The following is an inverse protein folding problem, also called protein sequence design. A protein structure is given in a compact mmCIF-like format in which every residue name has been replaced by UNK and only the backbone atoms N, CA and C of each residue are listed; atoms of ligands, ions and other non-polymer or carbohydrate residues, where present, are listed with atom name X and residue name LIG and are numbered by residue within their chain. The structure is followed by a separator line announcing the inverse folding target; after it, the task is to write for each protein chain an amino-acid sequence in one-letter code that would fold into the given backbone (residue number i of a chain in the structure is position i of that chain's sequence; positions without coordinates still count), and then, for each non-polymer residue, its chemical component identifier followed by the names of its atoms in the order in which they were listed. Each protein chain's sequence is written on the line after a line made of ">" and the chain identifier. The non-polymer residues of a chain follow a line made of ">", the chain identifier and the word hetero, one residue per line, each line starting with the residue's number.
data_IF_948178737354
#
_entry.id   IF_948178737354
#
_cell.length_a   1.000
_cell.length_b   1.000
_cell.length_c   1.000
_cell.angle_alpha   90.00
_cell.angle_beta   90.00
_cell.angle_gamma   90.00
#
_symmetry.space_group_name_H-M   'P 1'
#
loop_
_entity.id
_entity.type
_entity.pdbx_description
1 polymer ?
#
# COMPACT_ATOMS: atom_id res chain seq x y z
N UNK A 1 37.72 -33.18 54.97
CA UNK A 1 37.09 -33.98 53.98
C UNK A 1 35.51 -34.15 53.26
N UNK A 2 34.65 -33.73 52.59
CA UNK A 2 34.68 -32.92 51.87
C UNK A 2 33.14 -32.51 51.34
N UNK A 3 32.91 -31.34 51.44
CA UNK A 3 30.84 -31.44 51.38
C UNK A 3 31.31 -30.26 50.07
N UNK A 4 30.48 -30.81 48.93
CA UNK A 4 30.40 -30.61 47.74
C UNK A 4 28.94 -30.18 47.64
N UNK A 5 28.87 -28.53 47.05
CA UNK A 5 27.81 -28.21 47.20
C UNK A 5 27.57 -27.68 45.45
N UNK A 6 26.19 -28.70 45.00
CA UNK A 6 25.74 -28.89 44.03
C UNK A 6 25.09 -26.58 43.44
N UNK A 7 25.64 -26.34 42.26
CA UNK A 7 25.13 -25.09 42.22
C UNK A 7 22.89 -24.81 41.74
N UNK A 8 22.58 -23.75 42.21
CA UNK A 8 21.34 -23.82 41.80
C UNK A 8 20.98 -23.26 40.22
N UNK A 9 20.29 -24.27 39.18
CA UNK A 9 20.10 -23.51 38.26
C UNK A 9 18.58 -22.48 38.53
N UNK A 10 18.91 -21.77 38.27
CA UNK A 10 17.88 -20.05 38.08
C UNK A 10 17.56 -20.41 36.70
N UNK A 11 16.37 -20.94 36.47
CA UNK A 11 15.46 -21.18 35.35
C UNK A 11 14.99 -19.13 35.06
N UNK A 12 15.55 -18.54 34.31
CA UNK A 12 15.06 -17.20 33.83
C UNK A 12 13.52 -17.91 33.12
N UNK A 13 12.25 -16.90 33.74
CA UNK A 13 11.03 -16.56 33.47
C UNK A 13 11.28 -16.26 31.67
N UNK A 14 11.00 -16.80 30.69
CA UNK A 14 11.16 -15.57 29.61
C UNK A 14 9.60 -16.04 29.21
N UNK A 15 8.98 -14.61 29.55
CA UNK A 15 7.71 -14.20 29.45
C UNK A 15 8.13 -13.35 27.83
N UNK A 16 8.18 -14.08 27.07
CA UNK A 16 7.40 -13.27 25.44
C UNK A 16 6.20 -14.62 25.33
N UNK A 17 4.75 -13.71 25.43
CA UNK A 17 3.74 -14.06 24.89
C UNK A 17 4.36 -14.22 22.84
N UNK A 18 4.35 -15.38 22.60
CA UNK A 18 4.51 -16.14 21.56
C UNK A 18 2.99 -15.12 20.46
N UNK A 19 3.83 -14.58 19.01
CA UNK A 19 2.54 -14.32 18.51
C UNK A 19 1.99 -15.08 17.96
N UNK A 20 0.64 -15.07 18.03
CA UNK A 20 -0.16 -16.18 17.85
C UNK A 20 -1.68 -16.32 17.25
N UNK A 21 -1.72 -16.20 15.82
CA UNK A 21 -2.82 -15.89 15.35
C UNK A 21 -4.21 -16.82 16.25
N UNK A 22 -5.22 -16.26 15.73
CA UNK A 22 -6.48 -16.60 16.02
C UNK A 22 -7.45 -17.12 15.42
N UNK A 23 -7.22 -16.17 14.33
CA UNK A 23 -8.40 -15.89 13.29
C UNK A 23 -9.34 -14.76 13.41
N UNK A 24 -10.14 -14.72 12.35
CA UNK A 24 -11.01 -13.33 12.43
C UNK A 24 -12.08 -13.49 13.37
N UNK A 25 -13.06 -14.26 13.41
CA UNK A 25 -13.71 -14.81 14.22
C UNK A 25 -13.75 -14.63 15.99
N UNK A 26 -12.30 -14.99 16.00
CA UNK A 26 -11.76 -14.99 17.39
C UNK A 26 -11.33 -13.90 18.11
N UNK A 27 -10.66 -13.15 17.14
CA UNK A 27 -9.93 -12.09 17.14
C UNK A 27 -11.03 -11.01 17.53
N UNK A 28 -10.32 -10.36 19.01
CA UNK A 28 -11.28 -9.13 19.86
C UNK A 28 -9.90 -7.64 19.69
N UNK A 29 -10.96 -6.83 18.98
CA UNK A 29 -10.34 -5.92 18.40
C UNK A 29 -9.97 -5.03 19.74
N UNK A 30 -8.69 -4.50 19.77
CA UNK A 30 -8.55 -3.49 21.33
C UNK A 30 -7.45 -2.06 20.36
N UNK A 31 -8.17 -0.99 20.87
CA UNK A 31 -7.66 -0.26 20.15
C UNK A 31 -6.82 0.83 21.82
N UNK A 32 -5.15 0.03 21.97
CA UNK A 32 -4.93 0.71 23.23
C UNK A 32 -4.57 2.30 23.09
N UNK A 33 -4.68 3.19 22.01
CA UNK A 33 -4.01 4.07 21.88
C UNK A 33 -1.85 4.00 22.03
N UNK A 34 -1.79 2.99 21.39
CA UNK A 34 0.07 2.80 21.61
C UNK A 34 0.51 3.68 20.93
N UNK A 35 0.47 4.40 19.77
CA UNK A 35 1.43 4.84 19.06
C UNK A 35 2.35 5.75 19.94
N UNK A 36 3.54 5.58 19.65
CA UNK A 36 5.02 5.92 19.89
C UNK A 36 5.04 7.52 19.67
N UNK A 37 4.58 7.72 18.49
CA UNK A 37 4.67 9.29 18.11
C UNK A 37 3.25 9.61 17.39
N UNK A 38 3.12 11.07 17.06
CA UNK A 38 1.59 11.40 16.86
C UNK A 38 1.90 11.17 15.12
N UNK A 39 0.98 10.31 14.73
CA UNK A 39 0.57 9.92 13.27
C UNK A 39 -0.89 11.02 12.82
N UNK A 40 -0.98 11.34 11.57
CA UNK A 40 -1.78 12.25 11.07
C UNK A 40 -1.92 11.25 10.06
N UNK A 41 -1.88 11.13 8.92
CA UNK A 41 -2.33 10.44 7.81
C UNK A 41 -1.50 9.94 6.49
N UNK A 42 -1.83 9.22 5.88
CA UNK A 42 -0.98 9.01 4.74
C UNK A 42 -0.51 10.15 3.76
N UNK A 43 0.63 10.37 3.59
CA UNK A 43 1.19 11.78 2.79
C UNK A 43 1.18 11.43 1.24
N UNK A 44 1.54 10.39 1.04
CA UNK A 44 2.00 10.39 -0.25
C UNK A 44 2.56 8.59 -0.43
N UNK A 45 2.29 7.92 -1.67
CA UNK A 45 3.50 6.75 -1.83
C UNK A 45 4.29 6.70 -3.10
N UNK A 46 5.70 6.87 -3.00
CA UNK A 46 6.83 6.81 -3.91
C UNK A 46 7.01 5.80 -4.48
N UNK A 47 6.70 5.59 -5.89
CA UNK A 47 7.37 4.39 -6.94
C UNK A 47 8.92 4.97 -7.20
N UNK A 48 9.89 3.91 -7.28
CA UNK A 48 10.81 4.33 -7.77
C UNK A 48 10.39 3.76 -9.61
N UNK A 49 11.64 4.03 -10.23
CA UNK A 49 10.73 3.40 -11.88
C UNK A 49 12.22 3.78 -12.66
N UNK A 50 12.39 2.90 -13.72
CA UNK A 50 13.20 2.98 -14.88
C UNK A 50 13.06 4.00 -15.22
N UNK A 51 11.58 4.54 -15.70
CA UNK A 51 11.23 5.75 -16.16
C UNK A 51 10.27 6.55 -15.71
N UNK A 52 10.50 8.13 -15.01
CA UNK A 52 9.22 8.46 -14.26
C UNK A 52 8.09 9.15 -14.97
N UNK A 53 8.52 9.52 -16.83
CA UNK A 53 7.42 10.00 -17.43
C UNK A 53 6.75 9.40 -17.96
N UNK A 54 6.63 7.95 -18.43
CA UNK A 54 5.73 7.07 -18.74
C UNK A 54 5.04 6.44 -17.50
N UNK A 55 5.89 6.40 -16.53
CA UNK A 55 4.84 5.68 -15.60
C UNK A 55 3.85 6.36 -15.38
N UNK A 56 4.41 7.71 -15.04
CA UNK A 56 3.50 9.26 -14.17
C UNK A 56 1.98 9.50 -14.96
N UNK A 57 2.60 9.13 -16.81
CA UNK A 57 1.88 9.53 -17.44
C UNK A 57 0.26 8.54 -17.84
N UNK A 58 1.29 6.87 -17.50
CA UNK A 58 0.29 5.81 -17.70
C UNK A 58 -0.67 5.89 -16.46
N UNK A 59 0.00 6.12 -15.52
CA UNK A 59 -1.19 6.18 -13.85
C UNK A 59 -2.31 7.28 -14.23
N UNK A 60 -1.57 8.81 -14.48
CA UNK A 60 -2.35 9.75 -15.00
C UNK A 60 -3.66 9.68 -15.41
N UNK A 61 -3.39 8.87 -17.06
CA UNK A 61 -4.57 8.40 -17.27
C UNK A 61 -5.45 7.42 -17.05
N UNK A 62 -4.69 6.29 -16.34
CA UNK A 62 -5.48 4.62 -16.41
C UNK A 62 -6.10 5.50 -14.24
N UNK A 63 -5.61 6.06 -13.77
CA UNK A 63 -6.42 6.43 -12.42
C UNK A 63 -6.99 7.52 -12.59
N UNK A 64 -6.90 8.34 -13.37
CA UNK A 64 -7.59 9.91 -13.70
C UNK A 64 -7.46 10.67 -12.66
N UNK A 65 -5.50 10.71 -12.49
CA UNK A 65 -5.09 11.62 -11.42
C UNK A 65 -4.21 12.77 -12.14
N UNK A 66 -4.17 13.58 -11.69
CA UNK A 66 -3.72 14.54 -12.98
C UNK A 66 -1.75 14.79 -12.18
N UNK A 67 -1.18 15.00 -13.13
CA UNK A 67 0.67 15.52 -12.65
C UNK A 67 0.47 16.88 -11.99
N UNK A 68 0.19 17.07 -10.86
CA UNK A 68 0.18 18.70 -10.50
C UNK A 68 1.01 19.22 -10.23
N UNK A 69 2.63 18.27 -9.69
CA UNK A 69 3.83 19.03 -9.94
C UNK A 69 4.88 18.05 -10.33
N UNK A 70 5.85 18.77 -9.97
CA UNK A 70 7.33 18.00 -10.75
C UNK A 70 8.68 18.95 -9.74
N UNK A 71 9.94 17.80 -9.87
CA UNK A 71 11.13 18.17 -9.28
C UNK A 71 11.94 17.28 -10.62
N UNK A 72 12.19 18.30 -11.77
CA UNK A 72 13.31 17.80 -12.76
C UNK A 72 14.42 18.54 -13.39
N UNK A 73 14.86 18.08 -14.28
CA UNK A 73 15.74 18.94 -14.87
C UNK A 73 15.29 20.58 -15.39
N UNK A 74 14.19 20.67 -15.69
CA UNK A 74 13.15 22.22 -15.79
C UNK A 74 13.25 22.78 -14.71
N UNK A 75 13.55 22.16 -13.37
CA UNK A 75 13.12 22.71 -12.02
C UNK A 75 14.54 22.81 -11.17
N UNK A 76 16.10 22.57 -11.85
CA UNK A 76 17.22 22.68 -11.56
C UNK A 76 17.47 20.89 -10.63
N UNK A 77 16.22 20.54 -10.61
CA UNK A 77 17.35 18.59 -9.91
C UNK A 77 17.99 18.06 -11.47
N UNK A 78 19.59 17.88 -11.25
CA UNK A 78 20.04 17.39 -12.15
C UNK A 78 20.26 15.55 -11.21
N UNK A 79 19.73 15.96 -10.52
CA UNK A 79 19.81 13.95 -9.81
C UNK A 79 18.64 13.23 -10.08
N UNK A 80 17.46 13.59 -10.25
CA UNK A 80 16.64 12.66 -10.56
C UNK A 80 14.92 13.79 -11.30
N UNK A 81 14.16 12.83 -11.88
CA UNK A 81 12.81 13.40 -12.34
C UNK A 81 12.42 12.54 -11.45
N UNK A 82 11.17 13.47 -10.79
CA UNK A 82 10.16 13.42 -9.88
C UNK A 82 8.80 13.96 -10.31
N UNK A 83 8.01 13.25 -10.49
CA UNK A 83 6.36 13.82 -10.60
C UNK A 83 5.23 13.04 -10.42
N UNK A 84 4.71 13.84 -9.60
CA UNK A 84 3.66 13.95 -8.44
C UNK A 84 2.27 13.76 -8.99
N UNK A 85 1.27 12.85 -9.13
CA UNK A 85 -0.17 12.49 -9.27
C UNK A 85 -0.89 12.96 -7.89
N UNK A 86 -1.73 13.89 -8.11
CA UNK A 86 -2.85 13.78 -7.01
C UNK A 86 -4.31 13.70 -7.63
N UNK A 87 -5.26 13.38 -6.62
CA UNK A 87 -6.14 13.61 -6.81
C UNK A 87 -7.22 13.23 -5.57
N UNK A 88 -7.78 14.07 -4.89
CA UNK A 88 -8.37 14.30 -3.23
C UNK A 88 -7.03 14.82 -2.75
N UNK A 89 -7.11 14.06 -1.70
CA UNK A 89 -5.54 13.60 -0.93
C UNK A 89 -4.80 12.56 -0.93
N UNK A 90 -4.90 11.81 -2.29
CA UNK A 90 -4.23 10.59 -2.38
C UNK A 90 -3.23 11.19 -3.03
N UNK A 91 -1.63 10.97 -3.10
CA UNK A 91 -0.28 11.80 -3.90
C UNK A 91 0.37 10.23 -4.08
N UNK A 92 0.43 10.18 -5.36
CA UNK A 92 1.74 9.03 -6.11
C UNK A 92 2.77 10.07 -6.48
N UNK A 93 4.02 9.80 -6.22
CA UNK A 93 5.56 9.92 -6.77
C UNK A 93 6.23 9.09 -7.37
N UNK A 94 6.42 9.15 -8.46
CA UNK A 94 7.56 8.69 -9.71
C UNK A 94 8.54 8.94 -9.92
N UNK A 95 9.46 8.45 -9.60
CA UNK A 95 10.60 8.78 -9.53
C UNK A 95 11.93 8.42 -10.18
N UNK A 96 12.89 8.68 -10.62
CA UNK A 96 13.86 7.89 -11.89
C UNK A 96 15.16 8.57 -11.72
N UNK A 97 16.24 8.08 -11.93
CA UNK A 97 17.60 8.98 -11.60
C UNK A 97 17.92 9.28 -13.22
N UNK A 98 18.81 10.36 -13.34
CA UNK A 98 19.51 10.86 -14.36
C UNK A 98 20.48 9.88 -14.15
N UNK A 99 21.39 10.33 -15.76
CA UNK A 99 22.60 9.85 -15.80
C UNK A 99 23.69 10.97 -14.18
N UNK A 100 24.29 9.86 -13.51
CA UNK A 100 25.29 10.44 -12.68
C UNK A 100 25.96 11.64 -13.01
N UNK A 101 26.53 11.53 -14.11
CA UNK A 101 27.49 12.55 -14.56
C UNK A 101 26.47 13.68 -14.58
N UNK A 102 25.11 13.70 -15.22
CA UNK A 102 24.67 15.19 -15.33
C UNK A 102 24.80 16.11 -13.46
N UNK A 103 24.67 15.14 -12.63
CA UNK A 103 24.86 16.05 -11.25
C UNK A 103 26.61 16.58 -10.69
N UNK A 104 27.48 15.37 -11.51
CA UNK A 104 28.72 15.61 -11.11
C UNK A 104 29.13 17.22 -11.41
N UNK A 105 28.68 17.96 -12.15
CA UNK A 105 28.95 18.91 -12.94
C UNK A 105 28.47 20.32 -11.56
N UNK A 106 27.84 19.79 -10.38
CA UNK A 106 27.67 20.61 -9.34
C UNK A 106 28.37 20.34 -7.88
N UNK A 107 28.44 21.76 -7.88
CA UNK A 107 29.13 21.61 -6.20
C UNK A 107 28.53 21.11 -5.10
N UNK A 108 26.90 20.97 -5.19
CA UNK A 108 25.90 20.40 -3.81
C UNK A 108 24.76 19.84 -4.67
N UNK A 109 24.35 19.08 -3.79
CA UNK A 109 23.29 18.31 -4.02
C UNK A 109 22.05 19.40 -4.93
N UNK A 110 21.45 18.69 -5.96
CA UNK A 110 20.47 19.14 -6.67
C UNK A 110 18.61 18.65 -6.26
N UNK A 111 18.95 17.37 -5.81
CA UNK A 111 17.91 16.50 -5.48
C UNK A 111 16.69 17.05 -4.50
N UNK A 112 15.86 17.52 -5.20
CA UNK A 112 14.45 17.75 -3.98
C UNK A 112 14.00 16.69 -3.01
N UNK A 113 14.68 15.53 -3.07
CA UNK A 113 14.31 14.16 -2.22
C UNK A 113 15.95 13.93 -1.32
N UNK A 114 16.02 14.42 -0.73
CA UNK A 114 17.69 13.99 0.28
C UNK A 114 17.77 12.98 0.25
N UNK A 115 16.81 11.94 0.52
CA UNK A 115 17.47 10.44 0.92
C UNK A 115 17.38 9.61 -0.46
N UNK A 116 17.42 10.17 -1.75
CA UNK A 116 17.50 9.26 -3.40
C UNK A 116 18.86 9.31 -3.65
N UNK A 117 18.81 7.89 -4.01
CA UNK A 117 20.44 7.57 -4.38
C UNK A 117 20.24 6.97 -5.72
N UNK A 118 21.25 7.14 -6.42
CA UNK A 118 21.10 6.63 -7.75
C UNK A 118 21.45 5.09 -7.61
N UNK A 119 22.25 4.98 -7.12
CA UNK A 119 22.60 3.23 -6.73
C UNK A 119 21.68 2.29 -6.29
N UNK A 120 20.94 2.95 -5.49
CA UNK A 120 19.94 2.13 -4.56
C UNK A 120 18.90 2.50 -5.78
N UNK A 121 18.15 3.44 -6.03
CA UNK A 121 17.07 3.35 -7.10
C UNK A 121 17.40 2.48 -7.89
N UNK A 122 18.91 2.52 -8.92
CA UNK A 122 18.74 1.16 -10.46
C UNK A 122 18.75 0.24 -9.83
N UNK A 123 19.42 -0.20 -8.55
CA UNK A 123 19.56 -1.26 -8.08
C UNK A 123 18.03 -2.46 -7.67
N UNK A 124 17.20 -1.18 -7.37
CA UNK A 124 15.62 -1.35 -6.64
C UNK A 124 15.08 -1.83 -8.57
N UNK A 125 14.94 -0.53 -8.91
CA UNK A 125 14.35 -1.26 -10.39
C UNK A 125 14.93 -2.42 -11.21
N UNK A 126 15.98 -2.28 -11.06
CA UNK A 126 15.96 -4.38 -11.77
C UNK A 126 16.40 -5.38 -10.74
N UNK A 127 16.09 -5.60 -9.35
CA UNK A 127 15.15 -6.01 -8.69
C UNK A 127 14.28 -6.47 -8.80
N UNK A 128 13.22 -5.30 -8.62
CA UNK A 128 11.85 -5.23 -8.34
C UNK A 128 10.73 -5.29 -9.64
N UNK A 129 11.83 -4.46 -10.52
CA UNK A 129 11.05 -3.58 -11.30
C UNK A 129 10.37 -2.42 -10.99
N UNK A 130 9.28 -2.16 -11.79
CA UNK A 130 8.44 -1.01 -11.13
C UNK A 130 7.66 -1.45 -9.58
N UNK A 131 8.00 -0.37 -8.52
CA UNK A 131 7.41 -1.48 -7.08
C UNK A 131 7.30 0.27 -6.29
N UNK A 132 7.11 0.38 -5.05
CA UNK A 132 6.88 1.17 -4.07
C UNK A 132 7.76 0.98 -3.12
N UNK A 133 9.02 2.49 -3.22
CA UNK A 133 9.97 2.57 -2.48
C UNK A 133 9.40 2.96 -1.30
N UNK A 134 8.77 4.12 -1.25
CA UNK A 134 8.23 4.68 0.35
C UNK A 134 7.00 4.40 0.46
N UNK A 135 6.22 3.93 1.66
CA UNK A 135 5.23 4.42 2.11
C UNK A 135 5.03 5.96 3.20
N UNK A 136 4.88 7.26 2.49
CA UNK A 136 5.04 7.97 3.50
C UNK A 136 3.72 8.31 4.44
N UNK A 137 4.26 8.81 5.16
CA UNK A 137 3.00 9.07 6.39
C UNK A 137 3.50 10.41 6.70
N UNK A 138 2.18 11.22 7.28
CA UNK A 138 2.13 12.79 7.89
C UNK A 138 2.26 12.55 9.36
N UNK A 139 3.47 12.97 10.09
CA UNK A 139 3.36 13.37 11.42
C UNK A 139 3.64 14.29 12.07
N UNK A 140 3.74 14.83 13.48
CA UNK A 140 3.70 16.06 14.17
C UNK A 140 4.81 16.14 13.95
N UNK A 141 6.07 15.35 14.29
CA UNK A 141 6.98 15.64 14.35
C UNK A 141 8.06 14.73 13.53
N UNK A 142 8.74 14.58 12.26
CA UNK A 142 9.50 13.54 11.47
C UNK A 142 11.13 13.33 12.50
N UNK A 143 11.59 14.55 13.17
CA UNK A 143 12.86 14.10 13.79
C UNK A 143 12.39 13.70 15.17
N UNK A 144 11.36 13.18 16.12
CA UNK A 144 10.86 13.07 16.90
C UNK A 144 10.33 11.36 16.58
N UNK A 145 9.84 11.09 15.41
CA UNK A 145 8.97 10.19 15.16
C UNK A 145 10.59 9.19 14.59
N UNK A 146 11.26 9.95 14.02
CA UNK A 146 12.80 9.17 13.88
C UNK A 146 13.68 8.84 15.17
N UNK A 147 13.57 9.47 16.01
CA UNK A 147 14.69 9.03 17.15
C UNK A 147 13.90 7.62 18.15
N UNK A 148 12.42 7.96 18.24
CA UNK A 148 11.50 7.45 18.74
C UNK A 148 11.66 5.50 18.49
N UNK A 149 11.24 5.81 17.05
CA UNK A 149 11.31 4.35 16.01
C UNK A 149 13.18 3.85 16.58
N UNK A 150 13.71 4.45 16.11
CA UNK A 150 15.15 3.85 16.25
C UNK A 150 15.65 3.22 17.36
N UNK A 151 15.25 4.39 18.48
CA UNK A 151 15.46 3.85 20.21
C UNK A 151 14.45 2.56 20.26
N UNK A 152 13.25 2.39 19.74
CA UNK A 152 12.81 1.01 19.70
C UNK A 152 12.90 0.07 18.39
N UNK A 153 14.05 -0.01 17.92
CA UNK A 153 14.85 -1.10 17.05
C UNK A 153 14.52 -0.83 15.85
N UNK A 154 14.30 0.45 14.97
CA UNK A 154 14.03 0.42 13.88
C UNK A 154 15.53 0.87 13.05
N UNK A 155 14.99 0.52 11.83
CA UNK A 155 16.65 0.23 11.24
C UNK A 155 16.78 1.35 10.42
N UNK A 156 17.90 2.80 10.77
CA UNK A 156 17.38 4.02 9.81
C UNK A 156 17.72 3.60 8.53
N UNK A 157 17.51 4.12 7.44
CA UNK A 157 17.39 4.68 6.41
C UNK A 157 17.87 5.85 5.77
N UNK A 158 17.15 6.89 6.46
CA UNK A 158 17.59 8.43 6.07
C UNK A 158 17.84 9.05 7.09
N UNK A 159 18.45 9.70 7.83
CA UNK A 159 18.32 10.77 9.14
C UNK A 159 17.47 11.94 8.98
N UNK A 160 16.79 12.70 9.40
CA UNK A 160 16.18 13.94 9.56
C UNK A 160 16.69 15.12 8.66
N UNK A 161 16.32 15.62 7.71
CA UNK A 161 16.68 16.37 6.90
C UNK A 161 15.98 17.31 6.63
N UNK A 162 15.75 18.37 7.13
CA UNK A 162 15.13 19.91 7.06
C UNK A 162 15.39 20.09 5.58
N UNK A 163 14.16 20.62 4.91
CA UNK A 163 13.95 20.92 3.73
C UNK A 163 12.87 22.26 3.97
N UNK A 164 13.73 23.48 2.80
CA UNK A 164 13.02 24.61 2.42
C UNK A 164 14.00 25.62 3.07
N UNK A 165 13.22 26.54 3.72
CA UNK A 165 13.49 27.54 4.33
C UNK A 165 13.30 27.00 6.19
N UNK A 166 13.70 25.46 6.46
CA UNK A 166 12.76 25.24 7.66
C UNK A 166 11.55 24.86 7.73
N UNK A 167 11.01 24.28 7.08
CA UNK A 167 9.26 23.94 6.24
C UNK A 167 9.13 22.76 7.11
N UNK A 168 9.77 22.42 6.41
CA UNK A 168 9.57 20.63 6.25
C UNK A 168 10.65 19.85 6.89
N UNK A 169 10.26 18.58 7.58
CA UNK A 169 11.27 17.68 7.85
C UNK A 169 11.09 16.31 7.49
N UNK A 170 11.92 15.49 6.31
CA UNK A 170 11.57 14.38 5.99
C UNK A 170 13.28 13.55 7.38
N UNK A 171 12.33 12.16 7.23
CA UNK A 171 13.25 11.20 7.96
C UNK A 171 12.59 9.73 7.34
N UNK A 172 13.35 8.84 7.41
CA UNK A 172 13.33 7.87 6.76
C UNK A 172 13.57 5.99 7.70
N UNK A 173 13.22 5.25 8.11
CA UNK A 173 13.22 3.98 8.32
C UNK A 173 12.91 2.96 7.61
N UNK A 174 13.72 1.99 8.16
CA UNK A 174 13.26 0.43 6.87
C UNK A 174 11.99 -0.11 7.48
N UNK A 175 10.87 -0.67 6.66
CA UNK A 175 9.36 -1.22 6.78
C UNK A 175 9.46 -2.51 7.19
N UNK A 176 10.00 -2.91 5.18
CA UNK A 176 9.90 -4.28 4.86
C UNK A 176 10.76 -4.52 4.18
N UNK A 177 11.79 -5.34 3.70
CA UNK A 177 12.61 -5.72 2.66
C UNK A 177 13.16 -4.20 1.80
N UNK A 178 13.22 -3.91 1.18
CA UNK A 178 13.48 -2.68 0.47
C UNK A 178 12.42 -1.49 0.63
N UNK A 179 11.55 -1.57 1.75
CA UNK A 179 10.61 -0.53 1.30
C UNK A 179 10.72 0.67 2.63
N UNK A 180 10.94 1.47 2.72
CA UNK A 180 10.95 2.59 3.80
C UNK A 180 9.53 2.89 4.40
N UNK A 181 9.45 3.35 5.67
CA UNK A 181 8.40 4.28 6.11
C UNK A 181 8.92 5.63 6.26
N UNK A 182 8.40 6.26 5.40
CA UNK A 182 8.84 7.69 5.55
C UNK A 182 8.01 9.09 6.09
N UNK A 183 8.48 9.27 7.02
CA UNK A 183 7.85 10.19 8.03
C UNK A 183 8.40 11.79 7.18
N UNK A 184 6.89 12.51 7.53
CA UNK A 184 7.02 14.10 6.66
C UNK A 184 6.33 14.55 8.53
N UNK A 185 7.07 15.89 8.50
CA UNK A 185 6.29 17.35 9.45
C UNK A 185 6.40 18.51 9.16
N UNK A 186 5.38 19.18 9.03
CA UNK A 186 5.46 20.28 8.38
C UNK A 186 5.50 21.63 9.86
N UNK A 187 6.98 22.38 9.53
CA UNK A 187 6.71 23.22 10.48
C UNK A 187 6.04 24.61 10.26
N UNK A 188 5.44 25.15 9.52
CA UNK A 188 5.28 26.15 8.89
C UNK A 188 3.43 25.49 8.33
N UNK A 189 2.70 26.45 9.43
CA UNK A 189 1.24 26.16 9.63
C UNK A 189 0.72 25.87 7.75
N UNK A 190 1.20 27.41 6.92
CA UNK A 190 0.93 27.52 5.56
C UNK A 190 1.41 26.08 4.55
N UNK A 191 1.83 25.04 4.97
CA UNK A 191 2.44 24.05 4.04
C UNK A 191 1.18 23.01 4.73
N UNK A 192 0.55 22.56 4.27
CA UNK A 192 -0.61 21.36 4.59
C UNK A 192 -0.21 19.84 3.73
N UNK A 193 0.84 19.65 2.68
CA UNK A 193 0.98 18.48 1.70
C UNK A 193 0.01 18.70 0.62
N UNK A 194 -0.66 19.24 0.34
CA UNK A 194 -1.89 19.41 -0.65
C UNK A 194 -1.76 20.19 -1.88
N UNK A 195 -1.66 21.47 -1.01
CA UNK A 195 -1.42 22.81 -2.19
C UNK A 195 0.02 23.01 -2.05
N UNK A 196 0.72 22.42 -1.84
CA UNK A 196 2.30 22.87 -1.45
C UNK A 196 3.18 21.19 -1.35
N UNK A 197 3.74 20.37 -1.90
CA UNK A 197 4.43 19.05 -2.32
C UNK A 197 5.21 18.97 -0.63
N UNK A 198 6.99 19.25 -1.68
CA UNK A 198 7.64 19.12 -0.88
C UNK A 198 9.00 20.64 -1.62
N UNK A 199 9.47 21.25 -0.38
CA UNK A 199 10.38 22.21 -1.45
C UNK A 199 11.31 21.77 -2.22
N UNK A 200 11.34 22.66 -3.32
CA UNK A 200 12.20 22.33 -4.58
C UNK A 200 11.28 21.39 -5.65
N UNK A 201 10.17 21.17 -4.96
CA UNK A 201 8.75 20.54 -6.32
C UNK A 201 8.17 21.77 -6.96
N UNK A 202 7.80 22.07 -8.72
CA UNK A 202 7.12 22.91 -9.16
C UNK A 202 6.39 22.75 -9.60
N UNK A 203 5.29 23.49 -9.50
CA UNK A 203 3.42 22.89 -10.16
C UNK A 203 3.75 22.92 -11.64
N UNK A 204 2.84 22.29 -12.47
CA UNK A 204 2.79 21.50 -13.56
C UNK A 204 1.84 22.69 -14.34
N UNK A 205 2.31 23.03 -16.02
CA UNK A 205 1.41 24.25 -16.27
C UNK A 205 0.13 23.10 -16.57
N UNK A 206 -1.17 23.84 -17.02
CA UNK A 206 -1.98 23.51 -16.94
C UNK A 206 -1.98 22.50 -18.53
N UNK A 207 -1.42 22.77 -19.64
CA UNK A 207 -1.22 22.60 -20.38
C UNK A 207 -0.27 21.52 -21.12
N UNK A 208 0.43 20.63 -19.98
CA UNK A 208 1.39 20.19 -19.67
C UNK A 208 0.48 18.83 -18.84
N UNK A 209 -0.70 18.97 -17.97
CA UNK A 209 -1.48 18.13 -17.35
C UNK A 209 -2.62 18.49 -17.53
N UNK A 210 -3.22 16.68 -17.69
CA UNK A 210 -4.33 17.07 -18.22
C UNK A 210 -5.12 17.15 -16.79
N UNK A 211 -5.61 18.88 -16.55
CA UNK A 211 -6.40 19.47 -15.61
C UNK A 211 -7.12 18.66 -14.45
N UNK A 212 -8.20 18.14 -15.70
CA UNK A 212 -9.98 18.17 -15.54
C UNK A 212 -9.55 16.43 -15.75
N UNK A 213 -8.50 16.07 -15.68
CA UNK A 213 -8.70 14.55 -14.84
C UNK A 213 -9.12 14.24 -13.56
N UNK A 214 -10.12 13.29 -13.28
CA UNK A 214 -10.38 13.31 -12.18
C UNK A 214 -11.47 12.53 -12.08
N UNK A 215 -11.13 11.17 -11.79
CA UNK A 215 -12.72 9.60 -11.77
C UNK A 215 -13.17 9.30 -10.27
N UNK A 216 -12.78 10.44 -9.53
CA UNK A 216 -13.23 10.06 -7.72
C UNK A 216 -12.89 9.44 -7.09
N UNK A 217 -11.46 8.90 -7.46
CA UNK A 217 -10.40 8.66 -6.30
C UNK A 217 -9.80 9.99 -4.99
N UNK A 218 -10.06 9.31 -4.01
CA UNK A 218 -9.80 10.74 -2.63
C UNK A 218 -8.71 9.94 -1.92
N UNK A 219 -8.76 9.08 -1.46
CA UNK A 219 -7.50 8.57 -0.62
C UNK A 219 -6.75 7.73 -0.74
N UNK A 220 -5.38 7.33 -0.08
CA UNK A 220 -5.53 5.95 0.40
C UNK A 220 -6.21 5.27 1.56
N UNK A 221 -6.46 4.36 1.28
CA UNK A 221 -7.72 3.34 2.50
C UNK A 221 -6.56 2.33 3.43
N UNK A 222 -5.50 1.92 2.43
CA UNK A 222 -4.68 1.01 2.83
C UNK A 222 -3.38 0.72 2.17
N UNK A 223 -2.27 -0.06 2.65
CA UNK A 223 -0.94 -0.09 1.83
C UNK A 223 -0.37 -1.67 2.03
N UNK A 224 -0.48 -2.42 1.56
CA UNK A 224 -0.33 -4.14 1.88
C UNK A 224 0.74 -4.39 2.00
N UNK A 225 1.75 -5.30 2.34
CA UNK A 225 3.20 -5.83 2.62
C UNK A 225 3.01 -7.04 2.16
N UNK A 226 3.97 -7.99 1.63
CA UNK A 226 3.81 -9.27 1.50
C UNK A 226 5.25 -9.38 1.89
N UNK A 227 5.26 -10.23 3.33
CA UNK A 227 6.46 -10.79 3.84
C UNK A 227 6.86 -12.19 4.03
N UNK A 228 8.07 -12.59 3.91
CA UNK A 228 8.12 -14.38 4.13
C UNK A 228 7.87 -14.81 5.25
N UNK A 229 7.85 -13.90 6.66
CA UNK A 229 7.56 -14.33 7.68
C UNK A 229 6.91 -13.30 8.49
N UNK A 230 5.23 -13.84 9.07
CA UNK A 230 4.78 -12.45 8.81
C UNK A 230 4.87 -11.99 10.71
N UNK A 231 4.84 -13.45 11.78
CA UNK A 231 5.38 -12.88 12.68
C UNK A 231 6.56 -11.47 13.54
N UNK A 232 7.60 -11.79 12.59
CA UNK A 232 8.61 -10.98 12.87
C UNK A 232 8.81 -10.07 12.15
N UNK A 233 7.88 -9.37 11.19
CA UNK A 233 7.35 -8.22 10.57
C UNK A 233 6.71 -7.43 11.22
N UNK A 234 5.33 -8.12 11.81
CA UNK A 234 4.74 -7.79 12.94
C UNK A 234 5.13 -7.10 14.30
N UNK A 235 6.39 -8.01 15.25
CA UNK A 235 6.98 -7.46 15.91
C UNK A 235 7.66 -6.08 15.42
N UNK A 236 8.20 -6.27 14.56
CA UNK A 236 9.35 -5.17 14.25
C UNK A 236 8.40 -3.71 14.09
N UNK A 237 7.37 -3.77 13.52
CA UNK A 237 6.36 -2.78 12.92
C UNK A 237 5.44 -2.05 14.20
N UNK A 238 5.49 -3.03 15.28
CA UNK A 238 4.43 -2.83 16.14
C UNK A 238 5.45 -2.01 17.37
N UNK A 239 7.07 -2.82 17.15
CA UNK A 239 7.99 -2.22 17.95
C UNK A 239 8.45 -0.83 17.55
N UNK A 240 8.53 -0.19 16.06
CA UNK A 240 8.84 1.21 15.66
C UNK A 240 8.02 2.09 15.77
N UNK A 241 6.60 1.79 15.45
CA UNK A 241 5.81 2.40 15.68
C UNK A 241 4.65 2.75 17.05
N UNK A 242 4.36 1.47 17.44
CA UNK A 242 3.32 1.52 18.31
C UNK A 242 1.72 1.23 18.02
N UNK A 243 1.48 0.69 17.04
CA UNK A 243 0.63 0.58 16.15
C UNK A 243 -0.05 -0.57 16.58
N UNK A 244 -1.60 -1.03 16.93
CA UNK A 244 -2.08 -1.85 16.58
C UNK A 244 -2.71 -3.03 15.84
N UNK A 245 -2.79 -3.80 16.91
CA UNK A 245 -3.37 -5.01 15.25
C UNK A 245 -5.12 -4.44 15.35
N UNK A 246 -5.37 -4.69 14.40
CA UNK A 246 -6.72 -4.37 13.53
C UNK A 246 -7.89 -4.92 13.66
N UNK A 247 -7.03 -5.90 12.29
CA UNK A 247 -7.57 -7.48 12.15
C UNK A 247 -6.99 -8.50 11.82
N UNK A 248 -7.29 -9.43 12.01
CA UNK A 248 -6.01 -10.75 11.33
C UNK A 248 -7.44 -11.84 10.39
N UNK A 249 -6.58 -12.43 9.60
CA UNK A 249 -7.48 -13.66 8.57
C UNK A 249 -5.96 -14.37 8.45
N UNK A 250 -6.58 -15.61 9.24
CA UNK A 250 -5.76 -17.10 8.96
C UNK A 250 -6.24 -17.64 7.41
N UNK A 251 -5.72 -18.53 6.77
CA UNK A 251 -5.92 -19.35 5.84
C UNK A 251 -7.28 -19.92 5.86
N UNK A 252 -7.50 -20.68 7.00
CA UNK A 252 -8.72 -20.96 7.50
C UNK A 252 -10.01 -19.56 7.47
N UNK A 253 -10.03 -18.88 7.45
CA UNK A 253 -10.65 -17.64 7.31
C UNK A 253 -10.84 -16.95 5.74
N UNK A 254 -9.32 -16.94 5.20
CA UNK A 254 -10.11 -16.17 3.81
C UNK A 254 -8.68 -17.28 2.69
N UNK A 255 -8.17 -18.33 2.48
CA UNK A 255 -7.95 -19.40 1.57
C UNK A 255 -8.91 -20.21 0.80
N UNK A 256 -8.10 -20.63 -0.49
CA UNK A 256 -8.95 -21.52 -1.04
C UNK A 256 -8.99 -22.77 -0.84
N UNK A 257 -10.18 -23.70 -1.74
CA UNK A 257 -9.32 -25.66 -1.41
C UNK A 257 -7.99 -25.60 -2.16
N UNK A 258 -7.18 -24.91 -2.72
CA UNK A 258 -5.45 -25.22 -3.47
C UNK A 258 -4.59 -23.96 -2.76
N UNK A 259 -4.95 -22.87 -2.26
CA UNK A 259 -4.01 -22.07 -1.58
C UNK A 259 -4.85 -20.91 -0.31
N UNK A 260 -3.67 -20.39 0.39
CA UNK A 260 -3.65 -20.20 1.78
C UNK A 260 -2.53 -18.73 1.89
N UNK A 261 -3.47 -17.57 2.94
CA UNK A 261 -2.28 -16.59 3.17
C UNK A 261 -2.61 -16.50 4.97
N UNK A 262 -1.78 -15.81 5.78
CA UNK A 262 -2.00 -15.49 7.15
C UNK A 262 -1.74 -14.04 6.91
N UNK A 263 -2.82 -13.00 7.43
CA UNK A 263 -2.75 -11.62 7.35
C UNK A 263 -3.25 -11.04 8.99
N UNK A 264 -2.05 -10.22 8.92
CA UNK A 264 -2.18 -8.91 10.35
C UNK A 264 -2.50 -7.46 9.53
N UNK A 265 -3.34 -6.91 10.10
CA UNK A 265 -3.72 -5.38 9.47
C UNK A 265 -3.17 -4.82 10.97
N UNK A 266 -2.02 -3.84 10.93
CA UNK A 266 -1.79 -2.66 11.59
C UNK A 266 -2.27 -1.39 11.88
N UNK A 267 -2.90 -0.61 12.62
CA UNK A 267 -3.16 0.31 12.50
C UNK A 267 -2.69 1.72 13.24
N UNK A 268 -2.66 2.92 13.25
CA UNK A 268 -2.40 3.98 13.68
C UNK A 268 -2.98 4.10 15.41
N UNK A 269 -2.96 5.32 15.76
CA UNK A 269 -4.41 5.31 16.93
C UNK A 269 -5.70 5.67 16.09
N UNK A 270 -5.36 6.72 15.54
CA UNK A 270 -6.96 7.29 14.35
C UNK A 270 -7.53 5.96 13.51
N UNK A 271 -6.75 5.41 13.55
CA UNK A 271 -6.90 4.30 12.71
C UNK A 271 -7.15 4.54 11.05
N UNK A 272 -6.50 5.74 10.72
CA UNK A 272 -6.76 6.21 9.24
C UNK A 272 -5.62 5.96 8.30
N UNK A 273 -4.28 5.21 9.30
CA UNK A 273 -2.97 4.57 8.51
C UNK A 273 -3.35 3.00 8.97
N UNK A 274 -3.34 2.58 7.54
CA UNK A 274 -3.70 0.79 7.71
C UNK A 274 -2.53 0.14 6.56
N UNK A 275 -1.76 -0.69 7.43
CA UNK A 275 -0.56 -1.34 7.22
C UNK A 275 -0.88 -2.69 7.03
N UNK A 276 -1.61 -3.68 6.88
CA UNK A 276 -1.77 -5.08 6.73
C UNK A 276 -0.37 -5.46 5.64
N UNK A 277 0.19 -6.62 6.23
CA UNK A 277 1.10 -7.49 6.01
C UNK A 277 0.37 -9.26 6.12
N UNK A 278 1.36 -9.74 4.87
CA UNK A 278 0.74 -11.07 4.64
C UNK A 278 1.74 -11.83 4.32
N UNK A 279 1.81 -13.33 5.16
CA UNK A 279 2.77 -14.17 4.75
C UNK A 279 2.38 -15.30 3.84
N UNK A 280 2.99 -16.20 3.14
CA UNK A 280 2.49 -17.18 2.55
C UNK A 280 2.19 -18.48 3.68
N UNK A 281 0.82 -19.26 2.69
CA UNK A 281 0.76 -20.58 3.95
C UNK A 281 1.69 -21.60 2.76
N UNK A 282 2.35 -22.33 3.66
CA UNK A 282 3.31 -23.50 2.48
C UNK A 282 2.42 -24.85 2.74
N UNK A 283 2.91 -25.82 1.77
CA UNK A 283 1.76 -27.31 2.29
C UNK A 283 0.46 -27.54 1.30
N UNK A 284 0.13 -26.16 0.85
CA UNK A 284 -1.40 -26.43 0.42
C UNK A 284 -1.07 -26.53 -0.98
N UNK A 285 -1.89 -27.17 -1.92
CA UNK A 285 -2.25 -28.25 -3.07
C UNK A 285 -1.68 -26.81 -4.17
N UNK A 286 -2.33 -25.68 -4.62
CA UNK A 286 -1.10 -24.28 -5.04
C UNK A 286 -0.01 -24.57 -4.41
N UNK A 287 0.72 -23.12 -5.50
CA UNK A 287 1.82 -22.48 -4.55
C UNK A 287 1.16 -20.79 -3.98
N UNK A 288 0.91 -20.35 -2.82
CA UNK A 288 0.55 -19.24 -2.55
C UNK A 288 0.85 -18.13 -3.22
N UNK A 289 -0.11 -17.33 -3.76
CA UNK A 289 0.40 -16.03 -4.72
C UNK A 289 1.15 -14.95 -3.68
N UNK A 290 1.19 -15.21 -2.58
CA UNK A 290 2.24 -14.49 -1.47
C UNK A 290 3.38 -15.31 -1.91
N UNK A 291 3.92 -16.20 -1.73
CA UNK A 291 5.00 -16.89 -2.22
C UNK A 291 5.56 -16.46 -3.85
N UNK A 292 4.32 -16.34 -4.58
CA UNK A 292 4.25 -16.42 -6.11
C UNK A 292 4.99 -14.53 -6.24
N UNK A 293 4.60 -13.89 -5.25
CA UNK A 293 5.04 -12.13 -5.52
C UNK A 293 6.24 -12.37 -4.88
N UNK A 294 6.88 -13.01 -3.89
CA UNK A 294 8.15 -13.17 -2.85
C UNK A 294 8.87 -13.31 -3.97
N UNK A 295 8.80 -14.31 -5.05
CA UNK A 295 10.28 -14.54 -5.91
C UNK A 295 9.89 -13.58 -6.90
N UNK A 296 8.41 -13.30 -7.53
CA UNK A 296 8.65 -12.43 -9.07
C UNK A 296 9.10 -10.94 -8.48
N UNK A 297 8.82 -10.76 -7.08
CA UNK A 297 9.86 -9.13 -6.57
C UNK A 297 11.21 -9.91 -6.13
N UNK A 298 11.83 -10.94 -5.86
CA UNK A 298 12.60 -10.94 -5.52
C UNK A 298 13.05 -10.70 -4.00
N UNK A 299 11.67 -10.93 -3.08
CA UNK A 299 11.64 -10.39 -1.53
C UNK A 299 10.57 -9.77 -0.98
N UNK A 300 10.42 -9.34 0.42
CA UNK A 300 9.03 -8.56 0.98
C UNK A 300 9.06 -7.63 -0.02
N UNK A 301 7.91 -6.53 0.12
CA UNK A 301 7.32 -5.71 -0.78
C UNK A 301 6.22 -5.46 -0.51
N UNK A 302 5.60 -4.39 -1.03
CA UNK A 302 4.23 -3.89 -1.18
C UNK A 302 3.45 -4.30 -2.65
N UNK A 303 2.53 -4.90 -1.92
CA UNK A 303 1.71 -6.29 -3.23
C UNK A 303 0.29 -5.60 -3.32
N UNK A 304 0.02 -3.97 -2.90
CA UNK A 304 -1.29 -3.22 -3.45
C UNK A 304 -1.93 -2.17 -2.57
N UNK A 305 -2.10 -1.22 -3.24
CA UNK A 305 -2.72 -0.32 -2.42
C UNK A 305 -4.02 0.47 -2.59
N UNK A 306 -4.76 0.12 -1.78
CA UNK A 306 -6.47 0.23 -1.74
C UNK A 306 -6.44 2.00 -1.79
N UNK A 307 -7.16 2.38 -3.14
CA UNK A 307 -7.41 3.60 -3.29
C UNK A 307 -9.34 4.28 -3.24
N UNK A 308 -9.25 4.56 -1.90
CA UNK A 308 -11.07 4.93 -1.69
C UNK A 308 -11.81 5.94 -2.93
N UNK A 309 -12.71 5.38 -3.73
CA UNK A 309 -13.03 6.31 -4.17
C UNK A 309 -14.92 7.01 -3.35
N UNK A 310 -15.10 7.82 -3.52
CA UNK A 310 -16.13 8.64 -3.40
C UNK A 310 -17.57 8.36 -4.38
N UNK A 311 -17.68 7.73 -5.36
CA UNK A 311 -17.93 7.40 -6.46
C UNK A 311 -17.45 6.11 -7.25
N UNK A 312 -17.66 4.43 -6.67
CA UNK A 312 -16.78 3.80 -7.69
C UNK A 312 -17.45 3.31 -8.91
N UNK A 313 -18.72 3.50 -9.07
CA UNK A 313 -19.08 2.82 -10.00
C UNK A 313 -18.65 4.31 -11.02
N UNK A 314 -18.92 5.37 -11.08
CA UNK A 314 -18.27 6.35 -12.09
C UNK A 314 -16.42 6.29 -12.06
N UNK A 315 -15.73 5.89 -10.93
CA UNK A 315 -14.77 5.76 -10.74
C UNK A 315 -14.12 4.50 -12.44
N UNK A 316 -14.68 2.85 -11.73
CA UNK A 316 -14.89 2.08 -12.94
C UNK A 316 -15.02 2.68 -14.16
N UNK A 317 -16.24 2.86 -14.36
CA UNK A 317 -16.97 3.36 -15.69
C UNK A 317 -16.18 3.93 -16.71
N UNK A 318 -14.91 4.90 -15.87
CA UNK A 318 -13.70 5.46 -15.93
C UNK A 318 -12.73 4.82 -16.83
N UNK A 319 -12.35 3.73 -15.67
CA UNK A 319 -11.05 3.60 -15.55
C UNK A 319 -10.95 2.20 -16.83
N UNK A 320 -12.23 2.18 -16.78
CA UNK A 320 -12.77 0.69 -18.13
C UNK A 320 -12.65 1.21 -19.22
N UNK A 321 -13.29 2.04 -20.00
CA UNK A 321 -13.04 3.18 -20.67
C UNK A 321 -11.51 3.07 -21.52
N UNK A 322 -10.58 2.79 -20.47
CA UNK A 322 -8.77 3.54 -20.79
C UNK A 322 -7.95 1.99 -20.63
N UNK A 323 -8.76 1.02 -20.65
CA UNK A 323 -8.19 -0.11 -20.13
C UNK A 323 -7.56 -0.84 -21.49
N UNK A 324 -8.13 -0.53 -22.58
CA UNK A 324 -7.37 -0.90 -24.04
C UNK A 324 -7.04 0.10 -24.81
N UNK A 325 -6.61 1.31 -24.10
CA UNK A 325 -5.81 2.31 -25.07
C UNK A 325 -4.60 2.81 -23.81
N UNK A 326 -4.11 1.98 -23.24
CA UNK A 326 -3.11 2.38 -22.25
C UNK A 326 -3.24 2.32 -20.43
N UNK A 327 -4.62 2.70 -20.12
CA UNK A 327 -4.78 2.14 -18.76
C UNK A 327 -4.40 0.90 -17.62
N UNK A 328 -5.74 0.51 -17.63
CA UNK A 328 -5.25 -0.23 -15.83
C UNK A 328 -6.63 -1.20 -16.23
N UNK A 329 -6.37 -2.75 -16.84
CA UNK A 329 -7.44 -3.97 -16.81
C UNK A 329 -7.32 -4.40 -15.10
N UNK A 330 -8.57 -4.91 -15.15
CA UNK A 330 -9.17 -5.48 -13.72
C UNK A 330 -9.04 -6.75 -13.80
N UNK A 331 -9.26 -7.47 -12.64
CA UNK A 331 -9.53 -8.78 -12.75
C UNK A 331 -11.08 -9.43 -13.38
N UNK A 332 -10.86 -10.64 -13.99
CA UNK A 332 -12.57 -11.38 -14.18
C UNK A 332 -13.21 -11.21 -13.57
N UNK A 333 -14.53 -11.05 -13.74
CA UNK A 333 -15.63 -10.31 -13.00
C UNK A 333 -15.68 -11.88 -12.15
N UNK A 334 -16.44 -12.03 -11.54
CA UNK A 334 -16.89 -13.47 -10.68
C UNK A 334 -18.38 -14.02 -11.39
N UNK A 335 -18.58 -15.08 -11.26
CA UNK A 335 -20.31 -15.50 -12.17
C UNK A 335 -20.86 -14.92 -11.80
N UNK A 336 -22.09 -14.51 -12.63
CA UNK A 336 -23.34 -14.08 -12.37
C UNK A 336 -24.32 -15.17 -11.34
N UNK A 337 -23.87 -15.97 -10.54
CA UNK A 337 -24.33 -16.51 -9.37
C UNK A 337 -23.73 -15.79 -8.36
N UNK A 338 -23.01 -15.14 -8.16
CA UNK A 338 -22.13 -14.38 -6.80
C UNK A 338 -23.13 -13.26 -6.98
N UNK A 339 -23.67 -12.18 -7.67
CA UNK A 339 -24.58 -11.27 -7.59
C UNK A 339 -25.85 -11.70 -7.25
N UNK A 340 -26.48 -13.09 -7.66
CA UNK A 340 -27.52 -13.28 -7.28
C UNK A 340 -27.96 -13.32 -6.03
N UNK A 341 -26.36 -14.17 -5.50
CA UNK A 341 -26.69 -14.36 -3.81
C UNK A 341 -26.64 -13.32 -3.10
N UNK A 342 -25.31 -11.95 -3.70
CA UNK A 342 -25.46 -10.90 -3.20
C UNK A 342 -26.56 -10.16 -2.81
N UNK A 343 -28.00 -9.99 -3.80
CA UNK A 343 -29.00 -9.59 -3.22
C UNK A 343 -29.81 -9.68 -1.62
N UNK A 344 -29.14 -11.06 -1.29
CA UNK A 344 -29.94 -11.72 0.26
C UNK A 344 -28.50 -10.98 1.27
N UNK A 345 -27.62 -10.36 0.83
CA UNK A 345 -26.71 -9.78 1.91
C UNK A 345 -26.99 -8.55 1.71
N UNK A 346 -27.00 -7.72 1.30
CA UNK A 346 -26.91 -6.25 1.30
C UNK A 346 -27.65 -5.70 0.17
N UNK A 347 -29.12 -6.16 0.05
CA UNK A 347 -30.02 -5.85 -0.33
C UNK A 347 -30.85 -4.48 -0.08
N UNK A 348 -30.58 -4.84 1.13
CA UNK A 348 -30.91 -3.34 2.44
C UNK A 348 -30.00 -2.27 1.97
N UNK A 349 -29.02 -2.27 1.68
CA UNK A 349 -27.54 -1.42 1.28
C UNK A 349 -28.00 -0.66 -0.57
N UNK A 350 -27.63 -1.92 -0.66
CA UNK A 350 -27.78 -1.28 -2.29
C UNK A 350 -29.06 -1.76 -3.24
N UNK A 351 -29.36 -0.96 -4.15
CA UNK A 351 -30.68 -0.74 -5.03
C UNK A 351 -30.38 -2.07 -6.07
N UNK A 352 -31.32 -3.00 -6.56
CA UNK A 352 -31.46 -4.03 -7.73
C UNK A 352 -30.97 -3.52 -8.55
N UNK A 353 -30.69 -2.06 -9.11
CA UNK A 353 -29.89 -1.29 -10.42
C UNK A 353 -27.98 -1.01 -10.13
N UNK A 354 -28.31 -1.17 -8.33
CA UNK A 354 -26.52 -0.76 -7.96
C UNK A 354 -26.21 -2.21 -8.05
N UNK A 355 -26.81 -3.51 -7.62
CA UNK A 355 -26.06 -4.51 -8.10
C UNK A 355 -25.84 -5.21 -9.34
N UNK A 356 -26.67 -4.41 -10.14
CA UNK A 356 -26.73 -4.83 -11.76
C UNK A 356 -24.89 -4.14 -12.07
N UNK A 357 -24.67 -2.94 -11.42
CA UNK A 357 -23.97 -2.40 -12.26
C UNK A 357 -22.67 -3.19 -11.43
N UNK A 358 -22.50 -3.52 -10.46
CA UNK A 358 -21.68 -4.36 -9.78
C UNK A 358 -20.96 -5.19 -10.25
N UNK A 359 -22.38 -6.09 -10.77
CA UNK A 359 -21.92 -7.34 -12.12
C UNK A 359 -21.82 -6.84 -13.48
N UNK A 360 -22.32 -5.63 -13.74
CA UNK A 360 -21.50 -5.01 -15.01
C UNK A 360 -20.24 -4.61 -14.85
N UNK A 361 -19.94 -4.32 -13.99
CA UNK A 361 -18.44 -3.28 -13.50
C UNK A 361 -17.24 -4.26 -12.85
N UNK A 362 -17.78 -5.99 -12.32
CA UNK A 362 -17.32 -6.68 -11.94
C UNK A 362 -16.71 -6.40 -10.52
N UNK A 363 -17.55 -6.01 -9.49
CA UNK A 363 -17.18 -4.97 -8.29
C UNK A 363 -17.72 -6.31 -7.08
N UNK A 364 -16.66 -6.13 -6.39
CA UNK A 364 -16.79 -7.38 -5.42
C UNK A 364 -17.86 -6.83 -4.28
N UNK A 365 -18.93 -7.09 -3.33
CA UNK A 365 -19.53 -6.56 -2.65
C UNK A 365 -19.09 -7.43 -0.98
N UNK A 366 -18.85 -7.09 -0.32
CA UNK A 366 -18.49 -7.29 1.33
C UNK A 366 -19.20 -6.46 2.10
N UNK A 367 -19.76 -7.06 3.64
CA UNK A 367 -20.37 -6.72 4.62
C UNK A 367 -19.93 -7.04 6.25
N UNK A 368 -19.84 -6.57 6.93
CA UNK A 368 -19.87 -6.72 8.26
C UNK A 368 -20.99 -6.19 9.03
N UNK A 369 -20.69 -6.19 10.01
CA UNK A 369 -21.64 -5.81 11.37
C UNK A 369 -21.81 -4.01 11.15
N UNK A 370 -20.86 -3.67 10.53
CA UNK A 370 -20.47 -1.99 10.82
C UNK A 370 -20.92 -1.02 9.49
N UNK A 371 -20.85 -1.56 8.23
CA UNK A 371 -21.17 -1.17 7.03
C UNK A 371 -20.48 -2.30 5.97
N UNK A 372 -20.82 -2.14 5.05
CA UNK A 372 -20.62 -2.69 3.56
C UNK A 372 -19.27 -2.05 2.73
N UNK A 373 -18.70 -2.39 2.33
CA UNK A 373 -17.32 -2.87 1.46
C UNK A 373 -17.84 -3.13 -0.20
N UNK A 374 -17.44 -2.04 -1.16
CA UNK A 374 -17.48 -2.08 -2.81
C UNK A 374 -15.75 -2.49 -2.72
N UNK A 375 -15.12 -3.14 -3.75
CA UNK A 375 -13.77 -3.65 -4.11
C UNK A 375 -13.81 -4.12 -5.88
N UNK A 376 -12.79 -4.03 -6.01
CA UNK A 376 -12.38 -4.19 -7.14
C UNK A 376 -10.90 -4.14 -7.69
N UNK A 377 -10.23 -5.80 -7.99
CA UNK A 377 -8.77 -5.17 -8.10
C UNK A 377 -8.28 -5.55 -9.65
N UNK A 378 -6.51 -4.51 -10.13
CA UNK A 378 -6.55 -4.24 -10.94
C UNK A 378 -5.41 -5.51 -11.43
N UNK A 379 -5.20 -6.08 -12.70
CA UNK A 379 -4.33 -6.95 -12.98
C UNK A 379 -2.78 -6.14 -12.59
N UNK A 380 -2.34 -7.08 -12.32
CA UNK A 380 -0.42 -6.12 -11.65
C UNK A 380 -0.15 -4.82 -12.82
N UNK A 381 0.37 -4.06 -12.37
CA UNK A 381 0.15 -2.53 -12.70
C UNK A 381 1.54 -2.08 -13.33
N UNK A 382 2.53 -3.40 -13.17
CA UNK A 382 4.02 -3.31 -14.04
C UNK A 382 3.57 -4.65 -14.55
N UNK A 383 5.29 -5.12 -15.18
CA UNK A 383 5.35 -6.38 -16.12
C UNK A 383 5.07 -7.48 -14.74
N UNK A 384 5.54 -7.24 -13.89
CA UNK A 384 5.42 -8.66 -13.31
C UNK A 384 4.29 -9.01 -12.22
N UNK A 385 3.77 -10.40 -12.00
CA UNK A 385 2.95 -10.61 -10.75
C UNK A 385 3.33 -9.74 -9.48
N UNK A 386 3.11 -8.61 -9.80
CA UNK A 386 3.54 -8.28 -8.33
C UNK A 386 2.97 -7.07 -7.86
N UNK A 387 3.04 -5.93 -7.89
CA UNK A 387 2.10 -5.31 -7.33
C UNK A 387 0.87 -5.13 -8.34
N UNK A 388 0.21 -4.23 -7.88
CA UNK A 388 -1.60 -4.27 -8.47
C UNK A 388 -2.44 -3.45 -7.72
N UNK A 389 -3.24 -2.84 -7.78
CA UNK A 389 -4.30 -1.70 -7.45
C UNK A 389 -5.39 -2.24 -7.14
N UNK A 390 -6.40 -2.15 -5.50
CA UNK A 390 -7.81 -2.29 -5.44
C UNK A 390 -8.11 -0.83 -5.45
N UNK A 391 -9.44 -0.44 -6.08
CA UNK A 391 -10.34 0.14 -5.62
C UNK A 391 -11.42 -0.02 -4.88
N UNK A 392 -11.70 0.84 -4.04
CA UNK A 392 -12.76 0.88 -2.90
C UNK A 392 -13.49 1.60 -2.66
N UNK A 393 -14.67 1.35 -2.16
CA UNK A 393 -15.67 2.40 -1.75
C UNK A 393 -16.66 1.77 -0.24
N UNK A 394 -16.49 2.71 1.10
CA UNK A 394 -16.71 2.01 1.95
C UNK A 394 -18.10 2.62 2.28
N UNK A 395 -18.78 2.12 2.70
CA UNK A 395 -20.54 2.73 3.18
C UNK A 395 -21.35 2.40 4.78
N UNK A 396 -21.31 3.11 5.16
CA UNK A 396 -21.66 3.35 6.45
C UNK A 396 -20.70 4.16 7.33
N UNK A 397 -20.86 3.72 8.88
CA UNK A 397 -20.03 4.34 9.97
C UNK A 397 -19.60 5.39 9.89
N UNK A 398 -20.85 6.23 9.81
CA UNK A 398 -20.30 7.99 9.60
C UNK A 398 -20.90 8.03 10.65
N UNK A 399 -19.55 9.20 11.68
CA UNK A 399 -19.55 9.89 12.96
C UNK A 399 -19.33 11.19 12.60
N UNK A 400 -19.98 11.63 13.74
CA UNK A 400 -19.43 13.17 13.74
C UNK A 400 -18.67 13.61 14.35
N UNK A 401 -17.11 14.35 14.11
CA UNK A 401 -16.43 14.78 15.41
C UNK A 401 -16.88 15.65 16.22
N UNK A 402 -16.40 15.76 17.10
CA UNK A 402 -16.18 17.03 18.27
C UNK A 402 -16.68 18.53 17.54
N UNK A 403 -16.20 18.64 16.48
CA UNK A 403 -16.65 20.20 15.29
C UNK A 403 -17.94 19.55 14.98
N UNK A 404 -18.30 18.78 14.71
CA UNK A 404 -19.57 18.30 14.03
C UNK A 404 -19.56 18.08 12.73
N UNK A 405 -18.02 17.89 12.14
CA UNK A 405 -17.58 17.10 10.80
C UNK A 405 -18.09 15.95 10.53
N UNK A 406 -18.72 15.32 9.52
CA UNK A 406 -19.23 14.26 9.30
C UNK A 406 -17.84 13.41 8.49
N UNK A 407 -17.41 12.06 9.40
CA UNK A 407 -16.26 11.14 9.20
C UNK A 407 -17.17 10.03 8.58
N UNK A 408 -16.13 9.16 7.73
CA UNK A 408 -16.45 7.92 8.22
C UNK A 408 -15.45 7.48 8.75
N UNK A 409 -16.13 6.21 9.79
CA UNK A 409 -14.76 5.32 10.68
C UNK A 409 -14.07 4.81 9.87
N UNK A 410 -12.56 4.51 10.25
CA UNK A 410 -11.90 3.68 9.40
C UNK A 410 -12.08 2.66 9.79
N UNK A 411 -11.96 1.75 7.88
CA UNK A 411 -12.07 0.01 8.08
C UNK A 411 -13.64 -0.14 8.24
N UNK A 412 -14.62 0.82 7.94
CA UNK A 412 -15.80 0.35 7.56
C UNK A 412 -16.14 -0.20 6.66
N UNK A 413 -16.62 -1.65 7.15
CA UNK A 413 -17.23 -2.64 6.55
C UNK A 413 -16.41 -3.69 5.98
N UNK A 414 -14.72 -3.60 7.10
CA UNK A 414 -13.91 -4.45 7.55
C UNK A 414 -13.17 -4.55 5.75
N UNK A 415 -11.80 -5.86 5.56
CA UNK A 415 -11.16 -5.80 4.37
C UNK A 415 -11.91 -6.77 3.46
N UNK A 416 -12.58 -7.01 3.24
CA UNK A 416 -13.93 -7.91 2.76
C UNK A 416 -13.01 -9.14 2.85
N UNK A 417 -12.75 -10.04 3.67
CA UNK A 417 -12.83 -11.09 4.48
C UNK A 417 -14.04 -12.54 3.41
N UNK A 418 -14.91 -12.06 3.06
CA UNK A 418 -15.81 -12.97 2.05
C UNK A 418 -15.54 -12.92 0.77
N UNK A 419 -15.35 -11.50 0.45
CA UNK A 419 -14.24 -11.32 -0.93
C UNK A 419 -12.91 -12.33 -1.08
N UNK A 420 -12.33 -11.90 -0.28
CA UNK A 420 -10.85 -12.42 -0.47
C UNK A 420 -11.09 -14.16 -0.86
N UNK A 421 -11.47 -14.40 -0.43
CA UNK A 421 -11.87 -16.44 -1.22
C UNK A 421 -12.32 -16.15 -2.98
N UNK A 422 -13.35 -15.08 -3.02
CA UNK A 422 -13.35 -15.10 -4.01
C UNK A 422 -12.26 -14.25 -4.98
N UNK A 423 -11.51 -13.37 -4.69
CA UNK A 423 -10.22 -12.50 -5.14
C UNK A 423 -9.28 -14.27 -5.89
N UNK A 424 -9.07 -14.33 -4.44
CA UNK A 424 -8.23 -15.72 -4.93
C UNK A 424 -8.52 -17.01 -5.67
N UNK A 425 -9.69 -17.23 -6.16
CA UNK A 425 -10.19 -18.24 -6.99
C UNK A 425 -9.81 -17.20 -8.62
N UNK A 426 -10.27 -15.90 -8.78
CA UNK A 426 -9.77 -15.51 -9.95
C UNK A 426 -8.84 -14.94 -10.68
N UNK A 427 -8.01 -15.06 -9.37
CA UNK A 427 -6.52 -14.88 -9.39
C UNK A 427 -5.76 -16.03 -10.05
N UNK A 428 -6.42 -17.24 -9.36
CA UNK A 428 -5.82 -18.70 -9.33
C UNK A 428 -6.30 -19.44 -10.68
N UNK A 429 -7.64 -18.69 -11.29
CA UNK A 429 -8.01 -18.78 -12.20
C UNK A 429 -7.23 -17.92 -13.79
N UNK A 430 -6.74 -16.49 -13.57
CA UNK A 430 -6.21 -15.91 -14.03
C UNK A 430 -4.39 -16.77 -14.28
N UNK A 431 -3.63 -17.08 -13.56
CA UNK A 431 -2.20 -18.16 -13.09
C UNK A 431 -2.72 -19.15 -14.17
N UNK A 432 -3.83 -20.27 -13.99
CA UNK A 432 -4.06 -21.15 -14.79
C UNK A 432 -4.08 -20.97 -16.18
N UNK A 433 -4.46 -19.88 -16.46
CA UNK A 433 -4.22 -19.32 -18.05
C UNK A 433 -2.84 -19.33 -18.30
N UNK A 434 -2.50 -18.70 -17.89
CA UNK A 434 -1.10 -18.09 -18.18
C UNK A 434 0.13 -19.68 -17.78
N UNK A 435 -0.12 -20.78 -16.91
CA UNK A 435 0.77 -21.91 -16.97
C UNK A 435 0.00 -22.58 -18.09
N UNK A 436 -1.13 -22.95 -18.62
CA UNK A 436 -1.49 -23.50 -19.37
C UNK A 436 -0.65 -23.31 -21.21
N UNK A 437 -0.10 -22.14 -20.85
CA UNK A 437 0.43 -20.81 -22.09
C UNK A 437 1.73 -21.80 -22.09
N UNK A 438 2.53 -21.72 -20.87
CA UNK A 438 3.66 -22.29 -20.85
C UNK A 438 4.10 -24.11 -21.23
N UNK A 439 2.88 -24.79 -20.55
CA UNK A 439 3.12 -25.99 -21.15
C UNK A 439 2.91 -26.48 -22.33
N UNK A 440 2.61 -25.66 -23.44
CA UNK A 440 2.27 -25.75 -25.09
C UNK A 440 3.49 -24.97 -25.57
N UNK A 441 4.40 -26.04 -26.28
CA UNK A 441 5.46 -26.62 -26.50
C UNK A 441 6.60 -25.58 -26.61
N UNK A 442 8.03 -26.49 -26.92
CA UNK A 442 8.02 -27.62 -27.73
C UNK A 442 8.94 -28.47 -27.03
N UNK A 443 8.31 -29.90 -27.09
CA UNK A 443 8.92 -31.13 -27.85
C UNK A 443 8.74 -31.36 -29.00
N UNK A 444 10.09 -30.55 -29.96
CA UNK A 444 10.21 -30.92 -31.40
C UNK A 444 11.78 -30.70 -31.55
N UNK A 445 12.42 -31.66 -31.05
CA UNK A 445 14.02 -31.61 -31.45
C UNK A 445 14.62 -32.96 -31.56
N UNK A 446 14.31 -34.37 -31.84
CA UNK A 446 15.20 -35.04 -32.00
C UNK A 446 15.69 -35.63 -33.31
#
# INVERSE_FOLDING_TARGET
>A
MGTEAKPSNVAGEQTGSAFKLVGFNNFIRTNPMSDKFSVKRFHHIEFWCSDATNTARRFSWGLGMPIVQKSDLSTGNATHASYLLRSGQLNFLFTAPYSPSISSAVTSTTASIPSFSHTDCRNFTASHGLAVRSVAIEVEDAEIAFSVSVSHGAKPSSSPITLGNNDVVLSEVKLYGDVVLRYISYKNPNFDGISNFLPGFEPVEKTSSFPDLDYGIRRLDHAVGNVPELAPAVDYVKSITGFHEFAEFTAEDVGTSESGLNSVVLACNSEMVLIPMNEPVYGTKRKSQIQTYLEHNEGAGVQHLALASEDIFRTLREMRKRSGIGGFEFMPSPPPTYYRNLKNRVGDVLTDEEIKECEELGILVDRDDQGTLLQIFTKPVGDRPTIFIEIIQRVGCMVKDDEGKVQQKAGCGGFGKGNFSELFKSIEEYEKTLEARTTTEPTAAA
#
